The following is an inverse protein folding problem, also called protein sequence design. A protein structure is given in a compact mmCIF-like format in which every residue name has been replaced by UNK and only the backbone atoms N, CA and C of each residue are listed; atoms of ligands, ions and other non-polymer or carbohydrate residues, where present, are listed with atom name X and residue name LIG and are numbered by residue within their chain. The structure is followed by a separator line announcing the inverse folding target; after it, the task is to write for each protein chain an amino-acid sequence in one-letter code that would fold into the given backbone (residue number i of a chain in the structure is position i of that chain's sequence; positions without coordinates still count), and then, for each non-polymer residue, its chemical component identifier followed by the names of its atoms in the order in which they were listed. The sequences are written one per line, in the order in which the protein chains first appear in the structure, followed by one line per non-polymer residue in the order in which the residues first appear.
data_IF_562152697773
#
_entry.id   IF_562152697773
#
_cell.length_a   1.000
_cell.length_b   1.000
_cell.length_c   1.000
_cell.angle_alpha   90.00
_cell.angle_beta   90.00
_cell.angle_gamma   90.00
#
_symmetry.space_group_name_H-M   'P 1'
#
loop_
_entity.id
_entity.type
_entity.pdbx_description
1 polymer ?
#
# COMPACT_ATOMS: atom_id res chain seq x y z
N UNK A 1 15.59 -4.10 -15.67
CA UNK A 1 14.84 -4.47 -17.22
C UNK A 1 13.98 -4.83 -17.02
N UNK A 2 12.28 -3.93 -17.87
CA UNK A 2 11.68 -4.61 -18.24
C UNK A 2 11.86 -5.28 -19.30
N UNK A 3 10.79 -6.59 -19.21
CA UNK A 3 10.57 -7.18 -20.71
C UNK A 3 9.08 -7.84 -21.06
N UNK A 4 9.01 -7.47 -22.06
CA UNK A 4 7.73 -7.70 -22.67
C UNK A 4 7.62 -9.34 -22.62
N UNK A 5 5.93 -9.82 -21.74
CA UNK A 5 5.54 -11.18 -21.77
C UNK A 5 4.56 -11.19 -22.58
N UNK A 6 4.21 -12.57 -23.04
CA UNK A 6 3.34 -13.05 -23.90
C UNK A 6 2.42 -13.86 -23.12
N UNK A 7 0.93 -14.03 -22.76
CA UNK A 7 0.43 -14.62 -22.06
C UNK A 7 -0.31 -15.56 -22.78
N UNK A 8 -0.78 -17.50 -23.00
CA UNK A 8 -1.21 -17.31 -23.89
C UNK A 8 -2.05 -19.28 -23.06
N UNK A 9 -2.73 -19.26 -23.32
CA UNK A 9 -3.54 -20.53 -23.32
C UNK A 9 -2.78 -22.19 -23.52
N UNK A 10 -2.66 -23.01 -22.67
CA UNK A 10 -1.74 -24.64 -23.48
C UNK A 10 -2.74 -25.59 -22.40
N UNK A 11 -3.17 -26.57 -22.81
CA UNK A 11 -3.82 -27.82 -21.78
C UNK A 11 -4.98 -26.97 -20.84
N UNK A 12 -5.79 -26.23 -20.92
CA UNK A 12 -6.44 -25.65 -19.90
C UNK A 12 -6.13 -24.89 -18.76
N UNK A 13 -4.83 -24.43 -18.74
CA UNK A 13 -3.91 -23.62 -18.16
C UNK A 13 -3.37 -22.77 -18.82
N UNK A 14 -3.01 -21.45 -18.00
CA UNK A 14 -2.41 -20.29 -18.51
C UNK A 14 -0.70 -20.31 -18.59
N UNK A 15 -0.07 -19.92 -19.82
CA UNK A 15 1.01 -19.65 -19.58
C UNK A 15 1.58 -18.47 -19.94
N UNK A 16 2.98 -18.04 -19.51
CA UNK A 16 4.06 -16.69 -19.56
C UNK A 16 4.78 -17.04 -20.29
N UNK A 17 5.08 -16.67 -21.57
CA UNK A 17 6.68 -16.84 -21.87
C UNK A 17 7.50 -15.51 -22.15
N UNK A 18 8.55 -15.17 -21.68
CA UNK A 18 9.34 -14.00 -22.17
C UNK A 18 10.81 -14.11 -22.33
N UNK A 19 11.52 -13.33 -22.94
CA UNK A 19 12.81 -13.25 -23.59
C UNK A 19 13.63 -12.57 -22.99
N UNK A 20 14.50 -12.95 -22.42
CA UNK A 20 15.58 -11.98 -21.58
C UNK A 20 17.07 -12.15 -22.91
N UNK A 21 17.14 -11.43 -23.14
CA UNK A 21 18.59 -10.79 -23.75
C UNK A 21 20.09 -11.31 -23.01
N UNK A 22 19.88 -11.88 -22.00
CA UNK A 22 21.05 -11.76 -21.30
C UNK A 22 21.05 -13.90 -21.23
N UNK A 23 19.45 -14.10 -20.53
CA UNK A 23 19.24 -15.67 -20.07
C UNK A 23 18.21 -15.84 -21.06
N UNK A 24 17.82 -15.98 -21.91
CA UNK A 24 17.12 -16.42 -23.19
C UNK A 24 15.42 -16.89 -22.98
N UNK A 25 14.71 -16.98 -23.50
CA UNK A 25 13.43 -17.95 -23.33
C UNK A 25 13.35 -18.21 -21.45
N UNK A 26 12.25 -17.80 -21.60
CA UNK A 26 11.58 -18.78 -20.48
C UNK A 26 10.20 -18.71 -20.19
N UNK A 27 9.67 -20.02 -19.84
CA UNK A 27 8.37 -19.85 -20.43
C UNK A 27 8.22 -20.20 -18.85
N UNK A 28 6.67 -19.87 -17.75
CA UNK A 28 6.02 -20.79 -16.59
C UNK A 28 4.52 -20.73 -16.67
N UNK A 29 4.11 -20.91 -15.64
CA UNK A 29 2.73 -21.59 -15.58
C UNK A 29 2.39 -20.08 -15.07
N UNK A 30 1.64 -19.35 -15.38
CA UNK A 30 1.09 -18.53 -14.89
C UNK A 30 -0.25 -18.61 -14.40
N UNK A 31 -1.08 -19.75 -14.62
CA UNK A 31 -2.68 -19.14 -13.78
C UNK A 31 -2.97 -20.67 -14.30
N UNK A 32 -3.60 -21.49 -13.32
CA UNK A 32 -3.89 -22.70 -12.80
C UNK A 32 -5.22 -23.54 -13.73
N UNK A 33 -5.92 -22.61 -14.26
CA UNK A 33 -6.74 -22.48 -14.96
C UNK A 33 -7.23 -21.68 -15.96
N UNK A 34 -7.50 -21.71 -17.49
CA UNK A 34 -7.78 -20.77 -18.53
C UNK A 34 -9.34 -20.40 -18.18
N UNK A 35 -10.11 -20.74 -17.80
CA UNK A 35 -11.81 -20.89 -17.13
C UNK A 35 -11.69 -19.81 -16.12
N UNK A 36 -10.83 -20.22 -15.19
CA UNK A 36 -11.10 -19.00 -13.94
C UNK A 36 -10.29 -17.82 -14.38
N UNK A 37 -8.97 -17.41 -15.30
CA UNK A 37 -8.30 -16.55 -15.75
C UNK A 37 -9.05 -15.64 -16.71
N UNK A 38 -9.97 -16.53 -17.39
CA UNK A 38 -11.09 -15.94 -18.54
C UNK A 38 -12.20 -14.80 -17.41
N UNK A 39 -12.69 -15.74 -16.57
CA UNK A 39 -13.52 -15.05 -15.80
C UNK A 39 -13.11 -14.18 -14.49
N UNK A 40 -11.92 -14.22 -14.45
CA UNK A 40 -11.22 -12.70 -13.71
C UNK A 40 -11.06 -11.82 -14.70
N UNK A 41 -10.34 -11.72 -15.37
CA UNK A 41 -10.42 -10.83 -16.61
C UNK A 41 -11.39 -10.22 -17.26
N UNK A 42 -12.78 -10.29 -16.84
CA UNK A 42 -13.83 -9.81 -16.88
C UNK A 42 -14.35 -8.98 -16.11
N UNK A 43 -13.46 -8.79 -14.92
CA UNK A 43 -13.82 -7.72 -13.50
C UNK A 43 -12.60 -6.94 -14.21
N UNK A 44 -11.93 -6.69 -14.79
CA UNK A 44 -10.93 -5.47 -15.22
C UNK A 44 -11.69 -4.41 -15.86
N UNK A 45 -11.38 -3.32 -15.34
CA UNK A 45 -12.01 -2.13 -14.77
C UNK A 45 -10.89 -0.75 -15.26
N UNK A 46 -10.38 -0.26 -16.11
CA UNK A 46 -9.53 0.93 -16.20
C UNK A 46 -9.90 2.05 -14.79
N UNK A 47 -9.31 2.23 -14.10
CA UNK A 47 -9.04 3.47 -13.74
C UNK A 47 -9.65 4.49 -13.68
N UNK A 48 -9.40 5.87 -13.16
CA UNK A 48 -9.37 7.42 -13.71
C UNK A 48 -8.28 8.35 -13.80
N UNK A 49 -7.48 6.94 -13.12
CA UNK A 49 -5.51 7.62 -13.37
C UNK A 49 -5.54 8.19 -11.89
N UNK A 50 -4.27 8.40 -11.53
CA UNK A 50 -3.67 9.37 -10.35
C UNK A 50 -2.66 10.37 -10.67
N UNK A 51 -3.56 11.79 -10.82
CA UNK A 51 -2.11 12.62 -10.80
C UNK A 51 -2.41 13.52 -9.50
N UNK A 52 -0.83 13.22 -8.89
CA UNK A 52 -0.34 14.04 -7.44
C UNK A 52 -0.05 15.23 -7.87
N UNK A 53 -0.56 16.57 -7.72
CA UNK A 53 0.76 17.58 -7.77
C UNK A 53 1.69 17.71 -7.36
N UNK A 54 1.48 17.49 -5.84
CA UNK A 54 2.68 17.73 -5.25
C UNK A 54 3.55 16.37 -5.27
N UNK A 55 3.55 14.88 -5.90
CA UNK A 55 4.61 14.17 -5.65
C UNK A 55 4.58 14.36 -7.68
N UNK A 56 4.43 14.63 -8.32
CA UNK A 56 4.94 14.51 -9.66
C UNK A 56 6.85 14.47 -10.44
N UNK A 57 7.11 13.58 -10.67
CA UNK A 57 8.58 14.21 -11.24
C UNK A 57 8.30 14.32 -12.85
N UNK A 58 9.03 15.42 -13.27
CA UNK A 58 9.25 15.50 -14.83
C UNK A 58 9.37 14.86 -15.59
N UNK A 59 10.14 14.15 -14.95
CA UNK A 59 10.37 12.75 -16.03
C UNK A 59 10.54 10.92 -15.59
N UNK A 60 9.55 10.91 -15.35
CA UNK A 60 8.88 9.41 -14.86
C UNK A 60 9.59 8.44 -15.84
N UNK A 61 10.14 7.29 -15.49
CA UNK A 61 10.78 6.29 -15.49
C UNK A 61 10.04 5.06 -15.10
N UNK A 62 8.93 4.25 -15.51
CA UNK A 62 7.87 3.69 -14.98
C UNK A 62 9.20 1.79 -14.72
N UNK A 63 8.80 1.03 -14.14
CA UNK A 63 9.05 1.37 -12.96
C UNK A 63 9.74 2.09 -11.52
N UNK A 64 10.82 3.22 -12.15
CA UNK A 64 12.14 2.75 -11.46
C UNK A 64 12.30 3.91 -10.72
N UNK A 65 11.41 5.06 -11.27
CA UNK A 65 11.12 6.89 -10.46
C UNK A 65 9.37 7.23 -10.68
N UNK A 66 8.59 5.64 -10.24
CA UNK A 66 7.27 6.50 -10.69
C UNK A 66 7.11 7.60 -9.32
N UNK A 67 6.78 8.73 -10.25
CA UNK A 67 5.75 10.12 -9.37
C UNK A 67 4.60 9.97 -9.50
N UNK A 68 3.53 9.50 -9.96
CA UNK A 68 2.18 9.15 -10.37
C UNK A 68 2.16 9.96 -11.62
N UNK A 69 2.67 9.71 -12.87
CA UNK A 69 2.87 10.75 -13.72
C UNK A 69 1.18 10.11 -14.72
N UNK A 70 1.11 10.91 -15.58
CA UNK A 70 -0.01 10.87 -16.30
C UNK A 70 -0.66 9.73 -17.56
N UNK A 71 0.65 8.69 -17.21
CA UNK A 71 0.16 7.15 -18.10
C UNK A 71 -0.38 6.57 -16.72
N UNK A 72 -0.47 6.61 -15.43
CA UNK A 72 -1.29 5.94 -13.69
C UNK A 72 -2.66 5.77 -14.80
N UNK A 73 -2.76 4.59 -14.25
CA UNK A 73 -4.35 4.21 -15.18
C UNK A 73 -5.17 4.01 -13.95
N UNK A 74 -4.44 3.76 -12.60
CA UNK A 74 -5.72 3.52 -11.51
C UNK A 74 -5.23 4.80 -10.59
N UNK A 75 -6.33 4.70 -9.80
CA UNK A 75 -6.18 5.84 -8.55
C UNK A 75 -6.05 4.94 -7.52
N UNK A 76 -6.20 6.24 -6.43
CA UNK A 76 -5.55 5.30 -5.07
C UNK A 76 -6.87 4.96 -4.54
N UNK A 77 -7.20 3.22 -4.47
CA UNK A 77 -7.97 2.69 -4.08
C UNK A 77 -8.36 2.53 -1.88
N UNK A 78 -6.59 2.29 -1.61
CA UNK A 78 -6.57 2.49 -0.42
C UNK A 78 -4.76 2.81 0.05
N UNK A 79 -4.79 3.93 0.50
CA UNK A 79 -3.63 4.42 1.47
C UNK A 79 -2.79 3.91 2.23
N UNK A 80 -1.80 3.18 2.26
CA UNK A 80 -1.37 2.80 3.81
C UNK A 80 -0.59 3.66 4.60
N UNK A 81 -0.74 4.04 5.51
CA UNK A 81 0.40 4.78 6.32
C UNK A 81 1.25 4.25 7.45
N UNK A 82 2.42 4.29 7.37
CA UNK A 82 3.13 3.73 8.52
C UNK A 82 3.26 4.69 9.40
N UNK A 83 2.58 4.85 10.70
CA UNK A 83 2.12 5.60 11.85
C UNK A 83 3.38 5.17 12.91
N UNK A 84 4.13 3.96 12.76
CA UNK A 84 5.25 4.05 13.97
C UNK A 84 6.02 2.52 13.53
N UNK A 85 7.52 2.37 13.80
CA UNK A 85 8.25 1.32 13.23
C UNK A 85 8.26 0.43 14.55
N UNK A 86 7.35 0.79 15.77
CA UNK A 86 7.47 0.13 17.59
C UNK A 86 6.69 -0.93 17.29
N UNK A 87 7.02 -2.08 17.67
CA UNK A 87 6.45 -3.25 17.79
C UNK A 87 6.61 -4.00 19.25
N UNK A 88 5.13 -4.62 20.04
CA UNK A 88 5.63 -5.57 20.69
C UNK A 88 6.08 -6.89 20.56
N UNK A 89 5.08 -7.40 18.96
CA UNK A 89 6.11 -8.64 18.52
C UNK A 89 7.16 -8.62 17.61
N UNK A 90 7.50 -10.12 17.57
CA UNK A 90 8.70 -10.16 16.71
C UNK A 90 8.32 -11.12 15.90
N UNK A 91 7.33 -10.94 15.00
CA UNK A 91 6.89 -12.29 13.78
C UNK A 91 7.75 -12.44 12.71
N UNK A 92 8.70 -13.80 12.63
CA UNK A 92 9.32 -14.02 11.91
C UNK A 92 9.32 -13.60 10.53
N UNK A 93 8.24 -13.15 9.84
CA UNK A 93 7.91 -12.91 8.73
C UNK A 93 7.56 -11.44 8.55
N UNK A 94 7.46 -10.58 9.76
CA UNK A 94 7.41 -9.69 9.63
C UNK A 94 8.60 -8.64 8.34
N UNK A 95 7.75 -7.35 7.07
CA UNK A 95 8.86 -7.54 6.38
C UNK A 95 8.93 -5.99 6.80
N UNK A 96 8.78 -5.38 7.86
CA UNK A 96 9.21 -3.90 8.23
C UNK A 96 10.18 -3.86 9.17
N UNK A 97 10.68 -5.15 8.87
CA UNK A 97 11.76 -5.11 10.29
C UNK A 97 11.80 -4.26 11.77
N UNK A 98 10.79 -4.93 12.29
CA UNK A 98 10.62 -4.28 13.36
C UNK A 98 10.89 -5.34 14.25
N UNK A 99 11.91 -4.83 15.27
CA UNK A 99 12.55 -5.26 16.40
C UNK A 99 12.41 -5.25 17.64
N UNK A 100 11.71 -5.49 18.26
CA UNK A 100 11.24 -5.19 19.98
C UNK A 100 12.80 -5.10 20.51
N UNK A 101 12.85 -3.90 21.34
CA UNK A 101 13.87 -3.15 22.28
C UNK A 101 14.35 -2.50 20.92
N UNK A 102 14.43 -2.03 19.94
CA UNK A 102 15.09 -1.04 18.72
C UNK A 102 14.71 0.56 19.67
N UNK A 103 15.46 0.60 21.16
CA UNK A 103 15.60 1.89 21.75
C UNK A 103 16.89 2.14 21.16
N UNK A 104 16.42 3.45 20.33
CA UNK A 104 17.44 4.13 20.10
C UNK A 104 18.31 4.54 18.64
N UNK A 105 17.76 3.30 17.76
CA UNK A 105 18.27 3.22 16.56
C UNK A 105 16.76 3.34 15.28
N UNK A 106 16.82 4.98 14.92
CA UNK A 106 15.58 4.72 13.62
C UNK A 106 13.96 4.59 13.99
N UNK A 107 13.61 5.13 15.48
CA UNK A 107 12.32 5.55 15.74
C UNK A 107 11.95 6.17 14.94
N UNK A 108 10.81 5.65 13.71
CA UNK A 108 9.99 6.36 13.47
C UNK A 108 8.35 6.48 13.22
N UNK A 109 8.33 7.85 13.80
CA UNK A 109 6.56 8.22 14.07
C UNK A 109 6.81 9.66 13.84
N UNK A 110 5.89 9.89 12.93
CA UNK A 110 5.48 11.28 11.91
C UNK A 110 4.62 11.93 13.02
N UNK A 111 5.24 12.95 13.07
CA UNK A 111 4.51 14.21 13.70
C UNK A 111 3.25 14.56 13.52
N UNK A 112 2.22 14.80 14.52
CA UNK A 112 0.91 15.08 14.07
C UNK A 112 0.41 16.16 12.69
N UNK A 113 1.69 17.29 12.56
CA UNK A 113 1.71 17.79 11.47
C UNK A 113 1.94 17.50 10.23
N UNK A 114 3.18 16.75 10.13
CA UNK A 114 3.30 15.49 9.39
C UNK A 114 2.59 14.79 8.72
N UNK A 115 1.53 14.09 9.37
CA UNK A 115 0.13 13.51 9.44
C UNK A 115 -0.47 14.00 8.56
N UNK A 116 -0.65 15.58 9.26
CA UNK A 116 -1.58 16.07 8.33
C UNK A 116 -1.55 16.89 7.08
N UNK A 117 0.03 16.90 6.55
CA UNK A 117 0.97 17.07 5.57
C UNK A 117 0.71 15.83 4.37
N UNK A 118 0.86 14.84 4.94
CA UNK A 118 0.63 13.51 4.26
C UNK A 118 -1.18 13.14 3.68
N UNK A 119 -1.98 13.55 4.85
CA UNK A 119 -3.34 13.65 4.36
C UNK A 119 -3.94 14.68 3.53
N UNK A 120 -3.20 16.29 3.16
CA UNK A 120 -3.40 16.92 2.68
C UNK A 120 -2.84 16.28 1.29
N UNK A 121 -1.57 15.72 1.42
CA UNK A 121 -1.39 15.19 -0.53
C UNK A 121 -2.27 14.28 -0.77
N UNK A 122 -2.38 13.41 -0.19
CA UNK A 122 -3.30 11.85 -0.41
C UNK A 122 -4.67 12.93 -1.08
N UNK A 123 -5.35 13.96 -0.42
CA UNK A 123 -6.61 14.19 -0.71
C UNK A 123 -6.52 15.24 -2.01
N UNK A 124 -5.10 15.88 -2.44
CA UNK A 124 -4.69 16.50 -3.69
C UNK A 124 -4.98 15.83 -4.85
N UNK A 125 -4.51 14.06 -4.87
CA UNK A 125 -5.13 13.74 -6.01
C UNK A 125 -6.16 13.56 -7.22
N UNK A 126 -5.99 13.82 -8.04
CA UNK A 126 -6.92 14.31 -9.31
C UNK A 126 -6.64 12.68 -10.28
N UNK A 127 -7.99 12.61 -10.62
CA UNK A 127 -9.08 13.49 -10.68
C UNK A 127 -10.08 12.75 -9.59
N UNK A 128 -9.66 11.34 -8.73
CA UNK A 128 -10.51 10.99 -7.29
C UNK A 128 -9.73 11.78 -6.53
N UNK A 129 -10.10 12.17 -5.72
CA UNK A 129 -8.85 12.45 -4.15
C UNK A 129 -8.90 11.27 -3.55
N UNK A 130 -7.32 10.63 -2.95
CA UNK A 130 -7.69 9.35 -1.98
C UNK A 130 -8.10 9.91 -0.71
N UNK A 131 -9.12 8.77 -0.59
CA UNK A 131 -10.04 8.99 0.67
C UNK A 131 -10.24 8.02 1.99
N UNK A 132 -9.43 6.72 1.21
CA UNK A 132 -9.41 5.61 1.87
C UNK A 132 -7.68 5.29 2.46
N UNK A 133 -7.60 4.95 4.06
CA UNK A 133 -6.65 5.07 4.29
C UNK A 133 -6.22 3.86 5.40
N UNK A 134 -5.45 3.34 5.22
CA UNK A 134 -5.35 2.16 6.30
C UNK A 134 -4.08 2.40 7.44
N UNK A 135 -3.87 2.72 8.67
CA UNK A 135 -3.01 2.60 9.25
C UNK A 135 -2.68 1.92 9.95
N UNK A 136 -1.14 1.73 9.82
CA UNK A 136 -0.54 -0.19 9.56
C UNK A 136 0.94 0.55 10.20
N UNK A 137 2.42 -0.48 10.26
CA UNK A 137 3.65 0.05 10.65
C UNK A 137 3.90 -1.10 11.30
N UNK A 138 4.57 -0.53 12.50
CA UNK A 138 4.79 -2.07 13.96
C UNK A 138 3.46 -2.80 14.42
N UNK A 139 3.02 -1.83 15.67
CA UNK A 139 1.61 -2.15 16.24
C UNK A 139 1.39 -0.50 16.21
N UNK A 140 0.13 0.14 15.64
CA UNK A 140 -0.22 1.42 15.75
C UNK A 140 -0.34 1.87 17.09
N UNK A 141 -0.83 1.27 17.55
CA UNK A 141 -1.76 1.08 19.32
C UNK A 141 -0.59 1.55 20.59
N UNK A 142 0.57 1.73 20.10
CA UNK A 142 1.71 1.56 20.92
C UNK A 142 2.15 3.29 20.81
N UNK A 143 1.03 3.69 19.55
CA UNK A 143 1.40 5.28 19.88
C UNK A 143 -0.02 5.38 20.69
N UNK A 144 0.95 6.88 21.54
CA UNK A 144 -0.06 7.26 22.56
C UNK A 144 -1.35 8.62 22.33
N UNK A 145 -0.81 9.35 20.76
CA UNK A 145 -1.59 9.99 20.34
C UNK A 145 -2.70 9.19 19.28
N UNK A 146 -2.49 8.05 18.78
CA UNK A 146 -3.11 7.53 18.25
C UNK A 146 -4.85 7.94 17.83
N UNK A 147 -5.27 8.43 18.83
CA UNK A 147 -6.71 8.84 18.30
C UNK A 147 -6.58 10.06 17.56
N UNK A 148 -5.49 11.39 17.83
CA UNK A 148 -5.62 12.54 17.61
C UNK A 148 -5.18 12.21 15.79
N UNK A 149 -4.40 10.77 15.58
CA UNK A 149 -3.95 10.68 14.08
C UNK A 149 -5.05 10.16 13.07
N UNK A 150 -6.11 9.78 14.26
CA UNK A 150 -7.38 9.38 13.59
C UNK A 150 -8.13 10.59 13.39
N UNK A 151 -8.39 11.30 14.56
CA UNK A 151 -9.01 12.61 14.13
C UNK A 151 -8.43 13.79 13.21
N UNK A 152 -6.96 13.92 12.75
CA UNK A 152 -6.27 14.78 11.58
C UNK A 152 -6.85 13.69 10.23
N UNK A 153 -6.91 12.12 10.09
CA UNK A 153 -7.19 11.86 8.92
C UNK A 153 -8.73 12.32 8.48
N UNK A 154 -9.68 12.24 9.75
CA UNK A 154 -11.08 12.50 9.47
C UNK A 154 -11.39 14.04 9.38
N UNK A 155 -10.27 14.90 9.93
CA UNK A 155 -10.77 16.40 9.07
C UNK A 155 -10.18 16.60 7.75
N UNK A 156 -9.04 15.78 7.79
CA UNK A 156 -8.35 16.01 6.44
C UNK A 156 -9.61 15.41 5.00
N UNK A 157 -10.36 14.99 6.09
CA UNK A 157 -11.58 14.33 4.80
C UNK A 157 -11.35 12.54 4.35
N UNK A 158 -10.68 12.10 4.78
CA UNK A 158 -10.29 10.84 5.11
C UNK A 158 -12.30 10.03 5.03
N UNK A 159 -12.86 9.17 4.09
CA UNK A 159 -14.04 8.80 4.60
C UNK A 159 -14.07 7.20 5.61
N UNK A 160 -13.24 6.65 4.96
CA UNK A 160 -12.83 5.18 5.75
C UNK A 160 -11.28 4.93 6.10
N UNK A 161 -11.12 4.83 7.21
CA UNK A 161 -10.01 4.59 8.26
C UNK A 161 -10.20 2.87 8.62
N UNK A 162 -8.99 2.14 8.02
CA UNK A 162 -8.94 1.29 8.96
C UNK A 162 -7.75 0.81 9.78
N UNK A 163 -7.47 0.12 10.55
CA UNK A 163 -6.22 -0.07 11.15
C UNK A 163 -5.67 -1.37 11.56
N UNK A 164 -4.67 -1.67 10.88
CA UNK A 164 -3.94 -2.89 11.24
C UNK A 164 -3.27 -3.21 12.55
N UNK A 165 -3.97 -3.96 13.17
CA UNK A 165 -3.20 -4.05 15.02
C UNK A 165 -2.82 -5.78 15.09
N UNK A 166 -1.89 -5.44 16.23
CA UNK A 166 -2.18 -7.20 16.70
C UNK A 166 -3.18 -7.53 17.73
N UNK A 167 -4.00 -6.64 18.08
CA UNK A 167 -5.00 -6.53 18.63
C UNK A 167 -4.47 -6.66 20.41
N UNK A 168 -3.10 -6.95 20.73
CA UNK A 168 -2.67 -6.62 22.04
C UNK A 168 -3.45 -5.77 22.85
N UNK A 169 -3.14 -4.76 22.94
CA UNK A 169 -3.72 -3.82 23.40
C UNK A 169 -5.35 -3.52 23.44
N UNK A 170 -5.93 -3.70 22.74
CA UNK A 170 -7.28 -3.79 22.76
C UNK A 170 -7.82 -5.12 23.82
N UNK A 171 -7.20 -5.90 23.68
CA UNK A 171 -7.30 -7.28 24.69
C UNK A 171 -7.30 -7.13 26.37
N UNK A 172 -5.77 -6.46 26.35
CA UNK A 172 -5.42 -5.74 27.92
C UNK A 172 -6.38 -4.74 28.01
N UNK A 173 -6.82 -3.68 27.33
CA UNK A 173 -7.38 -2.74 27.90
C UNK A 173 -8.56 -2.40 26.89
N UNK A 174 -9.49 -2.52 27.28
CA UNK A 174 -10.98 -2.70 26.19
C UNK A 174 -11.72 -1.25 26.16
N UNK A 175 -10.91 -0.40 26.83
CA UNK A 175 -11.37 0.68 26.98
C UNK A 175 -10.77 1.78 26.18
N UNK A 176 -8.95 1.66 26.02
CA UNK A 176 -8.35 2.18 24.76
C UNK A 176 -8.97 1.54 23.44
N UNK A 177 -9.85 0.44 23.30
CA UNK A 177 -10.17 0.39 22.46
C UNK A 177 -11.75 1.10 21.43
N UNK A 178 -12.05 1.59 22.71
CA UNK A 178 -13.54 2.36 22.45
C UNK A 178 -12.99 4.22 21.90
N UNK A 179 -11.84 4.05 22.11
CA UNK A 179 -11.59 5.87 21.60
C UNK A 179 -10.94 5.83 20.48
N UNK A 180 -10.42 4.98 19.81
CA UNK A 180 -10.09 4.57 18.26
C UNK A 180 -11.17 4.05 17.35
#
# INVERSE_FOLDING_TARGET
MILDAEVFERDDKVYMTKTCPTHGECEELYFGSYELYNKFSTYWADGKGAHAPNVMMDKCSCPNNCGLCTNHLSHSGLANMIVTNRCDLTCWYCFFYVKKGLEGAYMYEPELDQVRAMMKTLRAERPIPGNSMQITGGEPMLRDDITDVIKIMKEEGVDHIQMNTNGIRHAMDPEAGREV
#
